data_IF_969405459540
#
_entry.id   IF_969405459540
#
_cell.length_a   1.000
_cell.length_b   1.000
_cell.length_c   1.000
_cell.angle_alpha   90.00
_cell.angle_beta   90.00
_cell.angle_gamma   90.00
#
_symmetry.space_group_name_H-M   'P 1'
#
loop_
_entity.id
_entity.type
_entity.pdbx_description
1 polymer ?
#
# COMPACT_ATOMS: atom_id res chain seq x y z
N UNK A 1 -6.01 -15.85 -18.68
CA UNK A 1 -5.42 -15.89 -17.84
C UNK A 1 -5.15 -14.62 -16.93
N UNK A 2 -6.17 -14.31 -16.48
CA UNK A 2 -5.92 -13.14 -15.71
C UNK A 2 -4.95 -12.76 -14.30
N UNK A 3 -3.92 -12.71 -14.44
CA UNK A 3 -2.74 -12.74 -13.41
C UNK A 3 -3.34 -11.71 -13.00
N UNK A 4 -3.53 -11.98 -11.88
CA UNK A 4 -3.63 -11.11 -10.98
C UNK A 4 -2.33 -10.57 -10.41
N UNK A 5 -0.95 -9.89 -11.29
CA UNK A 5 0.05 -9.03 -11.40
C UNK A 5 -0.25 -8.27 -9.85
N UNK A 6 -0.55 -8.72 -8.40
CA UNK A 6 -0.36 -7.92 -7.16
C UNK A 6 1.40 -6.96 -7.57
N UNK A 7 0.80 -5.59 -8.14
CA UNK A 7 1.91 -4.76 -8.23
C UNK A 7 2.69 -4.44 -7.01
N UNK A 8 3.80 -3.34 -7.24
CA UNK A 8 4.46 -2.93 -6.28
C UNK A 8 4.02 -1.60 -6.42
N UNK A 9 3.36 -0.74 -5.29
CA UNK A 9 3.03 -0.01 -4.93
C UNK A 9 4.41 1.49 -4.16
N UNK A 10 5.12 1.82 -5.17
CA UNK A 10 5.72 2.94 -4.66
C UNK A 10 4.99 4.25 -4.56
N UNK A 11 5.39 4.84 -3.18
CA UNK A 11 5.01 6.92 -3.37
C UNK A 11 6.40 7.13 -2.56
N UNK A 12 6.24 8.00 -3.43
CA UNK A 12 7.67 8.68 -2.65
C UNK A 12 7.18 10.48 -2.59
N UNK A 13 7.26 10.76 -0.97
CA UNK A 13 6.79 12.36 -0.77
C UNK A 13 5.74 12.13 -0.19
N UNK A 14 4.37 12.76 -0.73
CA UNK A 14 3.45 12.89 -0.66
C UNK A 14 2.17 12.73 -1.42
N UNK A 15 1.79 11.49 -0.76
CA UNK A 15 0.51 10.95 -2.28
C UNK A 15 -0.82 10.01 -1.71
N UNK A 16 -1.58 9.96 -2.42
CA UNK A 16 -2.60 9.07 -1.97
C UNK A 16 -2.49 7.82 -3.29
N UNK A 17 -2.62 7.13 -2.26
CA UNK A 17 -3.14 5.27 -3.26
C UNK A 17 -4.30 5.11 -2.92
N UNK A 18 -4.86 4.77 -4.40
CA UNK A 18 -6.08 4.21 -4.04
C UNK A 18 -6.02 2.34 -3.46
N UNK A 19 -6.69 1.93 -2.64
CA UNK A 19 -6.31 0.26 -2.06
C UNK A 19 -6.75 -0.10 -3.34
N UNK A 20 -6.11 -1.55 -3.04
CA UNK A 20 -6.12 -2.77 -3.86
C UNK A 20 -5.21 -3.40 -3.40
N UNK A 21 -4.76 -4.85 -4.63
CA UNK A 21 -3.96 -5.70 -3.92
C UNK A 21 -2.94 -5.93 -4.00
N UNK A 22 -1.43 -5.81 -3.51
CA UNK A 22 0.02 -5.45 -3.61
C UNK A 22 0.89 -6.31 -3.24
N UNK A 23 1.80 -6.05 -4.25
CA UNK A 23 2.70 -7.19 -3.61
C UNK A 23 3.95 -6.52 -2.75
N UNK A 24 4.44 -5.21 -2.95
CA UNK A 24 5.25 -4.66 -2.11
C UNK A 24 4.51 -3.68 -2.25
N UNK A 25 4.75 -3.09 -0.99
CA UNK A 25 3.70 -1.25 -0.52
C UNK A 25 5.30 -0.59 0.09
N UNK A 26 5.82 0.11 -0.47
CA UNK A 26 6.67 1.20 -0.47
C UNK A 26 6.53 2.78 0.11
N UNK A 27 6.77 3.28 0.67
CA UNK A 27 6.14 4.46 1.15
C UNK A 27 7.06 5.15 1.83
N UNK A 28 7.44 6.07 1.36
CA UNK A 28 8.54 7.19 1.57
C UNK A 28 8.22 8.24 1.56
N UNK A 29 8.08 8.71 2.88
CA UNK A 29 6.75 10.21 2.98
C UNK A 29 5.57 10.09 4.04
N UNK A 30 4.43 10.97 3.41
CA UNK A 30 3.46 11.15 4.28
C UNK A 30 2.30 10.78 2.61
N UNK A 31 1.13 9.89 3.41
CA UNK A 31 0.67 9.30 2.53
C UNK A 31 -0.45 8.88 3.14
N UNK A 32 -1.66 9.01 2.47
CA UNK A 32 -2.66 8.64 2.85
C UNK A 32 -3.73 7.25 2.16
N UNK A 33 -4.02 6.41 2.29
CA UNK A 33 -4.49 4.89 1.41
C UNK A 33 -6.23 5.09 2.38
N UNK A 34 -7.27 5.44 1.52
CA UNK A 34 -8.63 5.62 1.54
C UNK A 34 -9.51 4.00 1.30
N UNK A 35 -8.90 3.17 1.03
CA UNK A 35 -9.46 2.09 0.68
C UNK A 35 -8.16 0.97 0.97
N UNK A 36 -9.52 -0.50 1.40
CA UNK A 36 -8.86 -1.80 1.69
C UNK A 36 -7.79 -1.73 1.38
N UNK A 37 -6.27 -1.81 1.58
CA UNK A 37 -5.37 -2.45 1.27
C UNK A 37 -4.76 -3.94 1.40
N UNK A 38 -5.08 -4.69 0.97
CA UNK A 38 -3.90 -6.39 0.67
C UNK A 38 -2.68 -5.95 0.25
N UNK A 39 -1.95 -5.83 0.88
CA UNK A 39 -0.23 -6.32 0.92
C UNK A 39 0.07 -7.54 1.58
N UNK A 40 1.30 -7.74 0.94
CA UNK A 40 2.52 -8.89 1.13
C UNK A 40 3.48 -8.52 2.27
N UNK A 41 4.09 -7.71 1.82
CA UNK A 41 5.11 -6.61 2.29
C UNK A 41 4.80 -5.20 2.35
N UNK A 42 4.87 -4.10 3.69
CA UNK A 42 4.87 -3.14 3.84
C UNK A 42 5.79 -2.39 4.40
N UNK A 43 6.34 -1.73 3.39
CA UNK A 43 7.57 -1.03 4.35
C UNK A 43 6.94 0.96 4.31
N UNK A 44 7.01 1.42 5.33
CA UNK A 44 6.68 2.80 5.09
C UNK A 44 8.05 3.68 6.26
N UNK A 45 8.76 4.42 5.60
CA UNK A 45 9.61 5.47 5.78
C UNK A 45 8.95 6.87 6.02
N UNK A 46 8.27 6.81 6.84
CA UNK A 46 7.65 7.98 7.48
C UNK A 46 6.40 7.96 8.00
N UNK A 47 5.43 9.06 7.94
CA UNK A 47 4.08 9.04 8.39
C UNK A 47 3.23 9.22 7.84
N UNK A 48 2.42 7.70 7.60
CA UNK A 48 1.20 7.31 6.66
C UNK A 48 -0.20 6.80 7.97
N UNK A 49 -1.27 7.58 7.04
CA UNK A 49 -2.38 7.41 7.99
C UNK A 49 -3.21 6.55 6.97
N UNK A 50 -3.51 4.93 7.56
CA UNK A 50 -4.40 4.28 7.03
C UNK A 50 -5.56 4.31 7.70
N UNK A 51 -6.68 4.49 6.72
CA UNK A 51 -7.90 4.64 7.92
C UNK A 51 -8.68 3.24 7.52
N UNK A 52 -8.26 2.18 7.30
CA UNK A 52 -8.79 0.73 7.25
C UNK A 52 -7.35 0.01 7.57
N UNK A 53 -7.61 -1.47 7.85
CA UNK A 53 -7.57 -2.69 8.23
C UNK A 53 -6.47 -3.18 7.27
N UNK A 54 -5.22 -3.12 7.48
CA UNK A 54 -4.20 -3.32 6.16
C UNK A 54 -4.09 -5.02 6.97
N UNK A 55 -4.74 -5.96 6.12
CA UNK A 55 -4.49 -7.47 6.52
C UNK A 55 -3.61 -8.26 6.36
N UNK A 56 -2.37 -7.97 6.66
CA UNK A 56 -1.30 -8.84 6.38
C UNK A 56 -1.07 -9.88 6.83
N UNK A 57 -1.23 -10.85 5.50
CA UNK A 57 -0.87 -12.55 5.35
C UNK A 57 0.28 -12.81 5.60
N UNK A 58 0.27 -12.90 7.09
CA UNK A 58 1.83 -13.45 7.98
C UNK A 58 1.96 -14.97 7.19
#
# INVERSE_FOLDING_TARGET
MEQQSRHDLILSGMGKAAGGSYQHVQIDGMGTINQDTDCVSLTAHGRFMLWEHCNQRR
#
